data_IF_833993138855
#
_entry.id   IF_833993138855
#
_cell.length_a   1.000
_cell.length_b   1.000
_cell.length_c   1.000
_cell.angle_alpha   90.00
_cell.angle_beta   90.00
_cell.angle_gamma   90.00
#
_symmetry.space_group_name_H-M   'P 1'
#
loop_
_entity.id
_entity.type
_entity.pdbx_description
1 polymer ?
#
# COMPACT_ATOMS: atom_id res chain seq x y z
N UNK A 1 3.29 -17.41 1.63
CA UNK A 1 3.08 -17.13 2.81
C UNK A 1 2.34 -15.76 3.53
N UNK A 2 1.87 -15.75 4.38
CA UNK A 2 1.49 -14.48 5.03
C UNK A 2 2.10 -14.17 6.40
N UNK A 3 2.61 -13.10 6.56
CA UNK A 3 3.40 -12.73 7.47
C UNK A 3 2.87 -13.38 9.18
N UNK A 4 1.46 -12.94 9.07
CA UNK A 4 0.64 -13.61 10.40
C UNK A 4 0.72 -15.12 10.73
N UNK A 5 0.63 -15.99 9.70
CA UNK A 5 0.86 -17.33 9.86
C UNK A 5 2.05 -18.10 10.04
N UNK A 6 3.18 -17.20 11.26
CA UNK A 6 4.13 -17.53 11.63
C UNK A 6 4.18 -17.92 13.11
N UNK A 7 4.31 -19.33 13.34
CA UNK A 7 4.25 -19.61 15.14
C UNK A 7 5.06 -18.41 15.59
N UNK A 8 5.90 -18.44 15.54
CA UNK A 8 6.92 -17.54 16.31
C UNK A 8 6.51 -16.32 16.54
N UNK A 9 5.44 -15.52 15.79
CA UNK A 9 4.62 -14.71 16.07
C UNK A 9 3.94 -14.60 17.10
N UNK A 10 3.23 -15.60 17.87
CA UNK A 10 2.18 -15.74 18.82
C UNK A 10 3.18 -16.92 19.81
N UNK A 11 3.75 -17.67 19.77
CA UNK A 11 4.56 -17.94 20.52
C UNK A 11 6.01 -17.78 20.80
N UNK A 12 5.95 -16.62 21.77
CA UNK A 12 7.61 -15.94 21.66
C UNK A 12 9.14 -17.06 21.78
N UNK A 13 9.22 -18.11 22.42
CA UNK A 13 10.01 -18.83 22.56
C UNK A 13 9.94 -19.92 20.99
N UNK A 14 9.59 -20.10 20.14
CA UNK A 14 9.83 -20.62 19.07
C UNK A 14 10.89 -19.70 17.92
N UNK A 15 10.83 -18.40 18.73
CA UNK A 15 12.55 -17.91 18.00
C UNK A 15 13.96 -18.08 18.33
N UNK A 16 13.88 -19.14 18.99
CA UNK A 16 15.23 -19.66 19.28
C UNK A 16 15.34 -20.73 19.43
N UNK A 17 14.43 -21.43 18.50
CA UNK A 17 14.78 -22.85 17.87
C UNK A 17 16.14 -23.04 17.14
N UNK A 18 16.72 -23.83 17.14
CA UNK A 18 17.94 -23.90 16.00
C UNK A 18 17.71 -24.08 14.53
N UNK A 19 18.42 -23.80 13.77
CA UNK A 19 18.04 -23.60 12.38
C UNK A 19 18.24 -24.96 11.60
N UNK A 20 18.58 -26.03 12.32
CA UNK A 20 18.31 -27.29 11.72
C UNK A 20 17.02 -27.76 12.56
N UNK A 21 16.36 -27.48 13.51
CA UNK A 21 15.37 -28.22 14.11
C UNK A 21 13.87 -27.96 12.99
N UNK A 22 13.18 -29.36 12.72
CA UNK A 22 11.69 -29.31 11.59
C UNK A 22 10.79 -28.38 12.20
N UNK A 23 10.60 -27.17 11.05
CA UNK A 23 9.88 -26.41 11.68
C UNK A 23 10.39 -24.94 11.79
N UNK A 24 11.90 -24.74 11.85
CA UNK A 24 12.36 -23.83 11.63
C UNK A 24 12.71 -22.70 10.64
N UNK A 25 11.88 -23.37 9.46
CA UNK A 25 11.98 -22.86 8.28
C UNK A 25 11.92 -21.20 7.90
N UNK A 26 10.77 -20.38 8.67
CA UNK A 26 10.46 -19.42 8.80
C UNK A 26 11.32 -18.61 9.22
N UNK A 27 12.68 -19.00 9.56
CA UNK A 27 14.24 -18.36 10.14
C UNK A 27 14.95 -18.17 8.48
N UNK A 28 14.80 -19.18 7.68
CA UNK A 28 15.34 -18.76 6.71
C UNK A 28 14.49 -17.81 5.84
N UNK A 29 13.06 -17.96 5.60
CA UNK A 29 12.14 -16.78 4.68
C UNK A 29 12.02 -15.52 5.58
N UNK A 30 12.67 -15.18 6.76
CA UNK A 30 12.78 -14.47 7.72
C UNK A 30 13.53 -13.35 6.69
N UNK A 31 15.49 -14.67 6.77
CA UNK A 31 17.00 -14.13 6.03
C UNK A 31 16.36 -13.34 4.38
N UNK A 32 15.85 -14.08 3.66
CA UNK A 32 15.20 -13.56 2.49
C UNK A 32 14.09 -12.22 2.49
N UNK A 33 13.50 -12.60 3.49
CA UNK A 33 12.11 -11.26 3.53
C UNK A 33 12.86 -9.86 3.98
N UNK A 34 13.96 -10.26 5.00
CA UNK A 34 14.90 -9.35 5.65
C UNK A 34 15.87 -8.67 4.29
N UNK A 35 16.36 -9.18 3.50
CA UNK A 35 17.00 -8.73 2.09
C UNK A 35 15.88 -7.94 1.50
N UNK A 36 14.85 -8.36 1.35
CA UNK A 36 13.72 -7.98 0.26
C UNK A 36 13.44 -6.59 0.75
N UNK A 37 13.63 -6.68 2.23
CA UNK A 37 12.68 -4.75 2.39
C UNK A 37 13.99 -4.25 2.71
N UNK A 38 15.36 -4.84 3.36
CA UNK A 38 15.95 -3.76 2.84
C UNK A 38 16.37 -3.18 1.47
N UNK A 39 16.52 -4.11 0.45
CA UNK A 39 16.25 -3.89 -0.85
C UNK A 39 15.31 -2.80 -1.25
N UNK A 40 13.71 -2.82 -0.62
CA UNK A 40 12.57 -1.79 -1.00
C UNK A 40 13.44 -0.41 -0.25
N UNK A 41 13.98 -0.40 0.89
CA UNK A 41 14.24 0.79 1.30
C UNK A 41 15.09 1.11 1.03
N UNK A 42 16.02 0.77 0.54
CA UNK A 42 17.27 1.53 -0.35
C UNK A 42 16.65 1.88 -1.83
N UNK A 43 16.07 1.33 -2.18
CA UNK A 43 15.57 1.63 -3.77
C UNK A 43 14.90 3.02 -3.67
N UNK A 44 13.82 3.02 -2.35
CA UNK A 44 12.41 3.81 -2.63
C UNK A 44 13.70 5.29 -2.35
N UNK A 45 14.57 5.20 -1.33
CA UNK A 45 15.38 6.35 -0.74
C UNK A 45 16.02 6.67 -2.28
N UNK A 46 16.68 5.81 -2.16
CA UNK A 46 17.92 6.53 -3.54
C UNK A 46 17.14 6.92 -4.59
N UNK A 47 16.05 6.62 -5.27
CA UNK A 47 14.93 7.23 -6.28
C UNK A 47 14.91 8.69 -6.11
N UNK A 48 14.31 8.50 -4.45
CA UNK A 48 13.64 9.85 -4.29
C UNK A 48 14.46 11.24 -3.89
N UNK A 49 16.09 10.70 -3.20
CA UNK A 49 16.87 11.37 -3.41
C UNK A 49 17.65 11.89 -4.34
N UNK A 50 17.63 10.89 -5.50
CA UNK A 50 18.98 11.37 -6.65
C UNK A 50 17.77 11.97 -7.85
N UNK A 51 16.41 11.83 -7.58
CA UNK A 51 16.36 11.59 -9.53
C UNK A 51 14.57 12.20 -9.38
N UNK A 52 13.66 12.65 -8.43
CA UNK A 52 12.22 12.98 -7.91
C UNK A 52 12.33 14.61 -7.96
N UNK A 53 11.67 14.79 -8.59
CA UNK A 53 11.32 16.44 -8.60
C UNK A 53 10.55 17.18 -7.53
N UNK A 54 9.88 16.49 -6.43
CA UNK A 54 9.51 17.33 -5.36
C UNK A 54 9.32 15.65 -4.56
N UNK A 55 9.31 15.46 -3.44
CA UNK A 55 9.37 14.31 -2.60
C UNK A 55 9.11 14.69 -1.60
N UNK A 56 8.05 13.86 -0.49
CA UNK A 56 8.10 13.15 1.14
C UNK A 56 9.86 13.51 1.25
N UNK A 57 10.50 12.54 0.93
CA UNK A 57 12.59 12.38 0.86
C UNK A 57 12.89 13.37 0.43
N UNK A 58 12.92 14.07 -0.80
CA UNK A 58 13.36 15.21 -1.13
C UNK A 58 13.58 16.17 -0.16
N UNK A 59 12.39 16.70 0.07
CA UNK A 59 11.98 17.90 0.91
C UNK A 59 12.67 17.47 2.37
N UNK A 60 12.84 16.82 3.06
CA UNK A 60 13.15 15.95 4.04
C UNK A 60 14.67 16.48 3.94
N UNK A 61 15.34 15.81 2.85
CA UNK A 61 16.96 15.66 2.92
C UNK A 61 17.53 17.44 2.53
N UNK A 62 16.64 18.19 2.21
CA UNK A 62 16.72 19.65 2.05
C UNK A 62 17.48 20.40 3.32
N UNK A 63 17.09 19.72 4.81
CA UNK A 63 17.56 20.31 6.12
C UNK A 63 18.79 19.42 6.54
N UNK A 64 19.10 19.13 5.57
CA UNK A 64 20.63 18.38 5.65
C UNK A 64 20.58 17.73 7.46
N UNK A 65 19.79 16.59 7.19
CA UNK A 65 20.11 15.58 7.91
C UNK A 65 20.76 15.09 8.56
N UNK A 66 21.47 14.53 9.96
CA UNK A 66 22.05 13.79 10.21
C UNK A 66 21.96 12.47 10.19
N UNK A 67 22.92 11.21 10.17
CA UNK A 67 22.80 10.79 9.58
C UNK A 67 21.65 8.86 10.23
N UNK A 68 21.56 9.49 11.34
CA UNK A 68 20.64 8.87 12.19
C UNK A 68 18.89 9.44 11.51
N UNK A 69 18.52 10.66 11.60
CA UNK A 69 17.35 11.22 10.61
C UNK A 69 17.62 10.62 9.20
N UNK A 70 18.52 10.85 8.30
CA UNK A 70 18.60 10.61 7.08
C UNK A 70 17.92 8.38 7.23
N UNK A 71 18.21 8.12 8.15
CA UNK A 71 17.79 6.35 8.33
C UNK A 71 16.47 6.58 8.41
N UNK A 72 16.11 7.07 9.73
CA UNK A 72 14.76 7.34 9.64
C UNK A 72 13.96 7.47 8.62
N UNK A 73 14.13 8.57 7.83
CA UNK A 73 13.72 8.83 6.60
C UNK A 73 13.15 8.15 5.58
N UNK A 74 14.84 7.25 5.24
CA UNK A 74 14.67 6.14 4.39
C UNK A 74 13.44 4.56 4.84
N UNK A 75 13.86 4.43 6.05
CA UNK A 75 12.39 3.61 6.47
C UNK A 75 10.90 4.47 6.40
N UNK A 76 10.79 5.58 6.86
CA UNK A 76 9.26 5.80 6.56
C UNK A 76 9.00 6.35 4.99
N UNK A 77 10.04 6.70 4.20
CA UNK A 77 9.89 6.57 2.53
C UNK A 77 9.43 5.16 2.30
N UNK A 78 9.93 4.12 2.81
CA UNK A 78 9.56 2.87 2.53
C UNK A 78 8.57 2.05 3.20
N UNK A 79 7.67 2.51 4.30
CA UNK A 79 6.51 2.45 4.74
C UNK A 79 5.48 3.17 3.61
N UNK A 80 5.83 4.24 3.39
CA UNK A 80 4.65 5.17 2.92
C UNK A 80 4.52 4.61 1.45
N UNK A 81 5.56 3.95 0.63
CA UNK A 81 5.78 3.51 -0.59
C UNK A 81 4.73 1.81 -0.19
N UNK A 82 5.25 0.63 0.87
CA UNK A 82 4.75 -0.28 0.98
C UNK A 82 3.31 0.26 1.35
N UNK A 83 2.66 0.72 2.51
CA UNK A 83 1.21 1.28 2.58
C UNK A 83 0.65 1.71 1.64
N UNK A 84 1.05 2.18 0.41
CA UNK A 84 0.15 2.79 -0.82
C UNK A 84 0.13 2.50 -1.77
N UNK A 85 1.25 0.92 -1.87
CA UNK A 85 1.36 0.37 -3.32
C UNK A 85 0.36 -0.96 -3.34
N UNK A 86 0.70 -1.72 -1.74
CA UNK A 86 -0.09 -3.28 -1.50
C UNK A 86 -1.45 -2.77 -1.58
N UNK A 87 -2.28 -1.44 -0.67
CA UNK A 87 -3.59 -1.49 -0.20
C UNK A 87 -4.28 -0.88 -1.33
N UNK A 88 -3.86 0.18 -2.13
CA UNK A 88 -4.52 0.57 -3.62
C UNK A 88 -4.91 -0.25 -4.61
N UNK A 89 -3.48 -1.25 -4.65
CA UNK A 89 -3.81 -2.49 -5.32
C UNK A 89 -4.63 -3.20 -4.99
N UNK A 90 -4.88 -4.15 -3.90
CA UNK A 90 -5.74 -4.60 -3.23
C UNK A 90 -7.29 -4.49 -3.49
N UNK A 91 -7.38 -2.45 -2.93
CA UNK A 91 -8.52 -1.69 -3.21
C UNK A 91 -9.00 -1.78 -4.86
N UNK A 92 -8.71 -1.78 -5.87
CA UNK A 92 -8.63 -1.63 -7.02
C UNK A 92 -8.90 -3.23 -7.20
N UNK A 93 -8.45 -4.10 -6.93
CA UNK A 93 -8.44 -5.41 -7.63
C UNK A 93 -10.05 -5.83 -7.27
N UNK A 94 -10.33 -5.34 -5.92
CA UNK A 94 -12.21 -5.38 -5.56
C UNK A 94 -13.19 -4.22 -6.46
N UNK A 95 -12.59 -3.83 -6.88
CA UNK A 95 -13.52 -2.29 -7.22
C UNK A 95 -13.67 -3.18 -8.43
N UNK A 96 -12.99 -3.63 -9.28
CA UNK A 96 -13.13 -4.49 -10.44
C UNK A 96 -14.05 -5.91 -10.06
N UNK A 97 -13.44 -6.31 -9.70
CA UNK A 97 -14.83 -7.57 -8.73
C UNK A 97 -16.04 -7.16 -8.36
N UNK A 98 -16.36 -5.85 -7.93
CA UNK A 98 -17.27 -5.58 -7.54
C UNK A 98 -18.01 -4.85 -9.23
N UNK A 99 -17.69 -4.32 -9.73
CA UNK A 99 -18.19 -4.07 -11.07
C UNK A 99 -18.80 -5.17 -12.01
N UNK A 100 -17.57 -6.02 -12.29
CA UNK A 100 -17.98 -6.92 -12.77
C UNK A 100 -19.05 -7.79 -12.38
N UNK A 101 -19.48 -7.90 -11.07
CA UNK A 101 -20.52 -8.54 -10.42
C UNK A 101 -22.13 -7.79 -10.40
N UNK A 102 -21.84 -6.46 -10.80
CA UNK A 102 -22.75 -5.18 -10.84
C UNK A 102 -22.49 -4.44 -11.60
N UNK A 103 -23.02 -5.26 -12.59
CA UNK A 103 -22.84 -4.20 -14.03
C UNK A 103 -23.64 -2.56 -13.87
N UNK A 104 -24.67 -2.90 -13.35
CA UNK A 104 -25.93 -1.53 -13.74
C UNK A 104 -24.71 -0.49 -12.61
N UNK A 105 -25.02 -1.05 -11.73
CA UNK A 105 -24.16 0.27 -10.88
C UNK A 105 -22.70 0.50 -11.64
N UNK A 106 -21.52 -0.24 -12.10
CA UNK A 106 -20.83 0.33 -13.09
C UNK A 106 -21.55 1.71 -14.48
N UNK A 107 -22.50 0.97 -15.02
CA UNK A 107 -23.26 2.06 -16.18
C UNK A 107 -23.60 3.00 -15.41
N UNK A 108 -24.26 3.41 -14.37
CA UNK A 108 -24.85 4.86 -13.60
C UNK A 108 -23.79 5.35 -13.09
N UNK A 109 -22.33 4.96 -12.53
CA UNK A 109 -21.38 5.23 -12.30
C UNK A 109 -20.88 6.15 -13.29
N UNK A 110 -20.33 5.36 -14.66
CA UNK A 110 -20.04 6.32 -15.74
C UNK A 110 -20.86 7.10 -16.07
N UNK A 111 -22.69 6.99 -16.02
CA UNK A 111 -23.15 7.76 -16.80
C UNK A 111 -23.20 9.42 -15.47
N UNK A 112 -23.19 9.08 -14.62
CA UNK A 112 -22.61 9.98 -13.63
C UNK A 112 -21.11 10.96 -13.98
N UNK A 113 -20.26 10.46 -14.47
CA UNK A 113 -19.08 10.96 -14.88
C UNK A 113 -19.39 11.46 -16.37
N UNK A 114 -19.92 10.74 -17.12
CA UNK A 114 -20.49 11.25 -18.52
C UNK A 114 -20.86 12.62 -18.16
N UNK A 115 -22.03 12.75 -17.60
CA UNK A 115 -23.08 13.72 -16.95
C UNK A 115 -22.41 15.16 -16.37
N UNK A 116 -20.84 15.16 -15.35
CA UNK A 116 -20.62 16.22 -14.84
C UNK A 116 -19.30 16.55 -15.33
N UNK A 117 -18.66 15.57 -16.01
CA UNK A 117 -16.80 15.66 -16.57
C UNK A 117 -17.07 15.90 -18.06
N UNK A 118 -18.00 14.94 -18.68
CA UNK A 118 -18.06 15.28 -20.22
C UNK A 118 -17.15 14.34 -21.24
N UNK A 119 -16.95 14.50 -22.38
CA UNK A 119 -16.16 13.78 -22.89
C UNK A 119 -14.53 14.45 -23.28
N UNK A 120 -14.29 15.56 -23.02
CA UNK A 120 -13.41 16.74 -23.45
C UNK A 120 -12.41 16.22 -22.76
N UNK A 121 -12.34 16.28 -21.33
CA UNK A 121 -11.10 16.59 -20.30
C UNK A 121 -11.30 15.09 -19.29
N UNK A 122 -10.51 14.31 -19.14
CA UNK A 122 -10.31 13.61 -17.56
C UNK A 122 -10.70 14.34 -16.50
N UNK A 123 -11.58 13.35 -15.66
CA UNK A 123 -11.56 13.66 -14.15
C UNK A 123 -10.97 14.51 -13.44
N UNK A 124 -11.19 15.15 -12.15
CA UNK A 124 -10.09 16.29 -11.83
C UNK A 124 -10.88 16.10 -10.27
N UNK A 125 -9.94 16.60 -9.26
CA UNK A 125 -9.88 16.27 -7.98
C UNK A 125 -11.66 17.26 -7.55
N UNK A 126 -11.09 18.55 -8.09
CA UNK A 126 -12.52 19.21 -8.30
C UNK A 126 -13.88 19.14 -8.37
N UNK A 127 -13.99 17.91 -9.50
CA UNK A 127 -15.07 17.41 -9.64
C UNK A 127 -15.89 16.46 -8.66
N UNK A 128 -15.09 16.28 -7.32
CA UNK A 128 -15.70 15.01 -6.82
C UNK A 128 -16.85 15.55 -5.81
N UNK A 129 -17.12 16.98 -5.57
CA UNK A 129 -18.27 16.86 -4.34
C UNK A 129 -19.51 16.90 -6.13
N UNK A 130 -19.50 17.45 -6.68
CA UNK A 130 -20.18 17.02 -8.03
C UNK A 130 -20.73 15.48 -8.05
N UNK A 131 -19.37 14.41 -7.93
CA UNK A 131 -19.53 12.84 -8.53
C UNK A 131 -20.26 12.34 -6.82
N UNK A 132 -21.28 12.40 -6.24
CA UNK A 132 -21.87 11.77 -5.04
C UNK A 132 -22.00 10.39 -5.62
N UNK A 133 -22.27 10.13 -6.80
CA UNK A 133 -22.32 8.51 -6.37
C UNK A 133 -21.06 7.60 -6.54
N UNK A 134 -19.89 8.11 -7.16
CA UNK A 134 -19.03 7.71 -7.48
C UNK A 134 -18.01 7.67 -6.02
N UNK A 135 -18.35 8.85 -5.39
CA UNK A 135 -18.10 8.64 -4.01
C UNK A 135 -18.58 7.85 -2.91
N UNK A 136 -19.85 7.67 -3.13
CA UNK A 136 -20.18 6.40 -2.18
C UNK A 136 -20.01 5.04 -2.91
N UNK A 137 -19.79 4.88 -4.72
CA UNK A 137 -19.00 3.46 -5.18
C UNK A 137 -17.78 3.05 -4.11
N UNK A 138 -16.74 4.52 -3.59
CA UNK A 138 -15.46 4.26 -3.76
C UNK A 138 -15.37 3.58 -2.12
N UNK A 139 -16.30 4.51 -1.58
CA UNK A 139 -16.81 3.93 0.18
C UNK A 139 -17.55 2.48 0.22
N UNK A 140 -18.37 2.43 -0.38
CA UNK A 140 -18.94 1.24 -0.55
C UNK A 140 -18.21 -0.19 -0.76
N UNK A 141 -16.88 0.14 -2.11
CA UNK A 141 -15.72 -1.03 -2.24
C UNK A 141 -15.03 -1.29 -0.68
N UNK A 142 -15.01 -0.17 -0.36
CA UNK A 142 -14.18 -0.24 0.77
C UNK A 142 -14.61 -0.97 2.10
N UNK A 143 -16.05 -0.47 2.23
CA UNK A 143 -16.91 -1.65 3.22
C UNK A 143 -17.42 -2.85 2.43
N UNK A 144 -17.30 -3.20 1.23
CA UNK A 144 -17.27 -4.80 0.73
C UNK A 144 -16.35 -5.47 0.66
N UNK A 145 -15.02 -4.72 0.70
CA UNK A 145 -13.49 -5.59 1.14
C UNK A 145 -12.95 -4.30 1.78
N UNK A 146 -13.01 -4.79 3.32
CA UNK A 146 -12.00 -4.22 3.92
C UNK A 146 -10.70 -4.56 4.07
N UNK A 147 -9.72 -3.62 2.89
CA UNK A 147 -8.36 -4.73 2.86
C UNK A 147 -7.74 -4.89 4.06
N UNK A 148 -7.62 -4.04 5.39
CA UNK A 148 -6.91 -4.70 6.48
C UNK A 148 -8.06 -4.82 7.72
N UNK A 149 -9.10 -6.21 7.41
CA UNK A 149 -10.09 -6.08 7.60
C UNK A 149 -9.62 -6.81 9.65
N UNK A 150 -8.56 -7.05 9.68
CA UNK A 150 -8.05 -7.17 11.22
C UNK A 150 -6.90 -6.14 11.77
N UNK A 151 -6.93 -4.71 10.93
CA UNK A 151 -6.00 -3.67 11.54
C UNK A 151 -4.75 -4.59 11.59
N UNK A 152 -3.48 -3.74 11.80
CA UNK A 152 -2.01 -4.24 11.94
C UNK A 152 -2.02 -5.13 13.44
N UNK A 153 -1.79 -6.22 13.19
CA UNK A 153 -1.74 -7.36 14.37
C UNK A 153 0.10 -7.23 13.89
#
# INVERSE_FOLDING_TARGET
>A
MTPGNIFANTIPILRHIPDWFRGADFKQIAKEWRATIYLMVDRTHGYAAGNAPVSFTSKLLEDEPSAEEEADIKWLAATFYGAGADTTVAALSAFFRAMLLFPDVQTKAQGEIDAVVGNDRLPRSDDRESLPHINALVLEVSRWHTVAPLGEL
#
